data_IF_492632006245
#
_entry.id   IF_492632006245
#
_cell.length_a   1.000
_cell.length_b   1.000
_cell.length_c   1.000
_cell.angle_alpha   90.00
_cell.angle_beta   90.00
_cell.angle_gamma   90.00
#
_symmetry.space_group_name_H-M   'P 1'
#
loop_
_entity.id
_entity.type
_entity.pdbx_description
1 polymer ?
#
# COMPACT_ATOMS: atom_id res chain seq x y z
N UNK A 1 -16.04 6.17 16.25
CA UNK A 1 -14.49 5.45 16.70
C UNK A 1 -14.02 4.67 15.38
N UNK A 2 -14.29 4.98 14.30
CA UNK A 2 -13.53 4.16 13.09
C UNK A 2 -12.53 4.96 12.38
N UNK A 3 -12.56 6.24 12.22
CA UNK A 3 -11.55 7.16 11.87
C UNK A 3 -9.74 7.17 12.31
N UNK A 4 -9.81 6.73 13.54
CA UNK A 4 -8.28 6.72 14.17
C UNK A 4 -7.80 5.53 13.69
N UNK A 5 -8.16 4.27 13.68
CA UNK A 5 -7.43 2.97 12.92
C UNK A 5 -6.73 3.23 11.91
N UNK A 6 -7.90 3.54 10.99
CA UNK A 6 -7.51 3.84 9.58
C UNK A 6 -6.30 4.82 9.67
N UNK A 7 -6.17 5.96 9.93
CA UNK A 7 -4.73 6.82 10.13
C UNK A 7 -3.86 5.83 10.34
N UNK A 8 -3.46 5.16 11.77
CA UNK A 8 -2.23 4.15 12.39
C UNK A 8 -1.96 3.23 11.02
N UNK A 9 -3.64 2.39 10.60
CA UNK A 9 -3.00 1.58 9.45
C UNK A 9 -2.11 2.78 7.88
N UNK A 10 -2.77 3.75 7.80
CA UNK A 10 -2.49 4.38 6.79
C UNK A 10 -0.67 4.81 6.62
N UNK A 11 -0.74 5.24 7.63
CA UNK A 11 0.72 5.70 8.30
C UNK A 11 1.73 4.31 7.85
N UNK A 12 1.57 3.31 8.71
CA UNK A 12 2.62 2.17 8.53
C UNK A 12 2.30 1.71 7.63
N UNK A 13 1.77 1.50 6.44
CA UNK A 13 1.38 1.21 4.77
C UNK A 13 2.44 2.17 4.56
N UNK A 14 2.02 3.50 4.61
CA UNK A 14 2.96 4.52 4.02
C UNK A 14 4.38 4.32 3.96
N UNK A 15 5.06 4.17 5.48
CA UNK A 15 6.49 3.50 5.81
C UNK A 15 6.90 2.66 5.19
N UNK A 16 6.13 1.66 4.55
CA UNK A 16 6.74 0.27 3.93
C UNK A 16 6.90 0.50 2.99
N UNK A 17 6.22 1.29 2.14
CA UNK A 17 5.49 1.75 0.67
C UNK A 17 6.97 2.86 0.39
N UNK A 18 7.12 3.36 1.73
CA UNK A 18 8.60 4.61 1.37
C UNK A 18 9.61 3.96 1.13
N UNK A 19 10.01 2.70 2.02
CA UNK A 19 11.34 1.79 2.23
C UNK A 19 11.40 1.12 0.75
N UNK A 20 9.89 0.43 0.72
CA UNK A 20 9.62 -0.01 -1.38
C UNK A 20 10.34 0.89 -2.55
N UNK A 21 9.84 2.20 -2.15
CA UNK A 21 9.74 2.80 -3.13
C UNK A 21 11.50 3.36 -3.18
N UNK A 22 12.40 3.50 -2.37
CA UNK A 22 13.63 4.11 -2.73
C UNK A 22 14.27 2.66 -3.51
N UNK A 23 13.91 1.53 -3.79
CA UNK A 23 14.45 0.59 -4.44
C UNK A 23 13.75 0.26 -5.43
N UNK A 24 12.58 1.59 -6.11
CA UNK A 24 12.29 1.51 -7.41
C UNK A 24 13.11 2.38 -8.48
N UNK A 25 13.50 1.59 -9.68
CA UNK A 25 13.98 3.28 -10.63
C UNK A 25 12.59 3.90 -11.19
N UNK A 26 13.10 4.79 -11.56
CA UNK A 26 11.53 6.01 -12.14
C UNK A 26 10.74 5.07 -13.00
N UNK A 27 9.98 4.82 -13.24
CA UNK A 27 8.90 4.71 -13.84
C UNK A 27 8.27 2.59 -14.03
N UNK A 28 9.43 2.37 -12.64
CA UNK A 28 9.04 1.16 -12.19
C UNK A 28 7.85 0.98 -11.33
N UNK A 29 7.08 -0.46 -11.12
CA UNK A 29 6.09 -0.61 -10.51
C UNK A 29 6.43 -2.16 -10.03
N UNK A 30 5.71 -2.51 -8.89
CA UNK A 30 6.10 -3.54 -8.15
C UNK A 30 4.86 -4.04 -7.69
N UNK A 31 4.28 -5.01 -7.83
CA UNK A 31 2.83 -5.88 -7.07
C UNK A 31 3.11 -5.89 -5.48
N UNK A 32 2.54 -5.17 -4.34
CA UNK A 32 2.57 -5.63 -3.18
C UNK A 32 1.39 -5.73 -2.95
N UNK A 33 1.69 -6.85 -2.21
CA UNK A 33 -0.19 -7.55 -1.55
C UNK A 33 0.32 -7.91 -0.48
N UNK A 34 -0.62 -7.66 1.06
CA UNK A 34 -0.85 -8.14 2.09
C UNK A 34 -0.05 -10.08 2.26
N UNK A 35 0.61 -9.98 3.29
CA UNK A 35 1.00 -11.74 3.51
C UNK A 35 -0.21 -11.79 4.15
N UNK A 36 -0.86 -13.19 3.54
CA UNK A 36 -1.80 -14.55 3.24
C UNK A 36 -0.81 -15.22 4.41
N UNK A 37 -0.82 -16.56 5.26
CA UNK A 37 -0.38 -17.17 5.82
C UNK A 37 -0.85 -18.50 4.64
N UNK A 38 0.24 -19.70 4.24
CA UNK A 38 0.19 -20.27 3.43
C UNK A 38 0.12 -19.73 2.00
N UNK A 39 0.19 -18.92 1.39
CA UNK A 39 0.32 -17.84 0.38
C UNK A 39 1.68 -17.33 -0.01
N UNK A 40 2.50 -17.72 -1.38
CA UNK A 40 3.51 -17.23 -1.72
C UNK A 40 3.25 -16.18 -2.59
N UNK A 41 4.15 -15.10 -1.44
CA UNK A 41 3.31 -13.61 -2.06
C UNK A 41 4.84 -12.71 -2.61
N UNK A 42 5.12 -12.50 -3.32
CA UNK A 42 5.81 -11.47 -3.73
C UNK A 42 6.01 -10.09 -3.36
N UNK A 43 6.84 -9.69 -2.03
CA UNK A 43 7.01 -8.59 -1.72
C UNK A 43 5.78 -8.49 -0.23
N UNK A 44 5.37 -9.64 0.47
CA UNK A 44 4.27 -9.37 1.37
C UNK A 44 4.58 -8.15 2.41
N UNK A 45 3.74 -7.44 2.15
CA UNK A 45 3.24 -6.48 3.06
C UNK A 45 2.95 -7.27 4.39
N UNK A 46 3.48 -6.79 5.48
CA UNK A 46 3.15 -7.48 6.81
C UNK A 46 2.65 -6.62 7.71
N UNK A 47 1.45 -5.70 8.60
CA UNK A 47 1.97 -4.93 9.44
C UNK A 47 0.93 -5.33 10.19
N UNK A 48 1.76 -5.28 11.76
CA UNK A 48 1.45 -6.27 12.68
C UNK A 48 0.27 -5.68 13.40
N UNK A 49 -0.54 -6.36 13.94
CA UNK A 49 -2.20 -5.84 14.41
C UNK A 49 -3.04 -5.49 13.33
N UNK A 50 -2.90 -6.05 11.97
CA UNK A 50 -3.85 -6.21 11.24
C UNK A 50 -3.27 -7.47 10.18
N UNK A 51 -4.89 -7.62 10.06
CA UNK A 51 -5.07 -8.87 8.60
C UNK A 51 -4.81 -8.39 7.55
N UNK A 52 -4.89 -8.95 6.24
CA UNK A 52 -4.73 -9.56 5.30
C UNK A 52 -5.75 -8.49 4.60
N UNK A 53 -7.37 -8.42 4.92
CA UNK A 53 -8.25 -8.02 4.53
C UNK A 53 -7.96 -6.07 4.89
N UNK A 54 -7.82 -6.31 6.18
CA UNK A 54 -7.66 -4.53 6.55
C UNK A 54 -6.66 -3.79 5.64
N UNK A 55 -5.56 -4.35 5.31
CA UNK A 55 -4.24 -4.03 4.22
C UNK A 55 -4.52 -4.18 3.11
N UNK A 56 -5.54 -4.93 2.59
CA UNK A 56 -5.74 -4.60 1.04
C UNK A 56 -6.91 -4.17 0.99
N UNK A 57 -8.17 -3.48 1.62
CA UNK A 57 -8.65 -2.60 1.37
C UNK A 57 -8.13 -0.98 1.48
N UNK A 58 -7.19 -0.87 2.72
CA UNK A 58 -6.45 0.25 2.74
C UNK A 58 -5.57 0.62 1.78
N UNK A 59 -4.78 -0.21 1.33
CA UNK A 59 -4.37 -0.20 0.21
C UNK A 59 -5.11 0.19 -1.24
N UNK A 60 -6.46 -0.25 -1.28
CA UNK A 60 -7.04 -0.08 -2.20
C UNK A 60 -7.77 1.59 -2.20
N UNK A 61 -7.91 1.62 -1.18
CA UNK A 61 -8.53 3.28 -0.41
C UNK A 61 -7.49 4.44 -0.87
N UNK A 62 -6.07 4.05 -0.49
CA UNK A 62 -5.30 5.04 -0.61
C UNK A 62 -5.15 4.88 -1.76
N UNK A 63 -4.64 4.27 -3.01
CA UNK A 63 -4.81 4.79 -4.40
C UNK A 63 -5.93 5.48 -5.09
N UNK A 64 -7.21 4.94 -4.34
CA UNK A 64 -8.34 5.85 -4.54
C UNK A 64 -8.95 7.11 -4.23
N UNK A 65 -8.49 7.63 -3.24
CA UNK A 65 -7.91 8.85 -2.65
C UNK A 65 -6.29 9.89 -3.15
N UNK A 66 -5.84 9.43 -3.61
CA UNK A 66 -4.91 9.76 -4.25
C UNK A 66 -3.61 9.49 -3.35
N UNK A 67 -3.30 8.86 -2.07
CA UNK A 67 -1.97 8.99 -1.22
C UNK A 67 -0.75 8.26 -1.93
N UNK A 68 -1.36 7.28 -2.84
CA UNK A 68 -0.53 6.10 -3.74
C UNK A 68 -0.87 6.46 -5.34
N UNK A 69 0.55 6.51 -5.86
CA UNK A 69 0.10 6.32 -7.58
C UNK A 69 0.48 4.71 -7.48
N UNK A 70 -0.49 4.10 -8.19
CA UNK A 70 -0.11 2.71 -8.69
C UNK A 70 -0.37 3.11 -10.26
N UNK A 71 0.82 1.84 -10.46
CA UNK A 71 1.27 1.13 -12.16
C UNK A 71 -0.26 0.93 -12.57
N UNK A 72 -0.06 0.55 -14.18
CA UNK A 72 -1.28 0.83 -14.32
C UNK A 72 -2.37 -0.61 -14.39
N UNK A 73 -2.94 -0.75 -12.99
CA UNK A 73 -3.47 -1.86 -12.95
C UNK A 73 -4.91 -1.29 -11.91
N UNK A 74 -6.14 -1.20 -12.47
CA UNK A 74 -7.71 -1.57 -12.44
C UNK A 74 -7.71 -1.68 -10.30
N UNK A 75 -8.36 -0.38 -10.08
CA UNK A 75 -8.43 -0.88 -8.57
C UNK A 75 -9.51 -1.90 -7.97
N UNK A 76 -10.08 -2.13 -9.68
CA UNK A 76 -11.14 -3.20 -9.03
C UNK A 76 -10.72 -4.84 -9.87
N UNK A 77 -9.54 -4.80 -9.82
CA UNK A 77 -8.83 -5.78 -10.39
C UNK A 77 -9.09 -7.97 -9.21
N UNK A 78 -9.55 -8.42 -9.24
CA UNK A 78 -9.67 -9.44 -8.68
C UNK A 78 -8.58 -10.17 -7.75
N UNK A 79 -7.48 -9.30 -8.12
CA UNK A 79 -6.39 -9.81 -7.68
C UNK A 79 -5.98 -9.23 -6.09
N UNK A 80 -5.53 -9.45 -5.19
CA UNK A 80 -5.40 -8.93 -3.76
C UNK A 80 -4.40 -8.45 -4.28
N UNK A 81 -4.03 -7.14 -3.82
CA UNK A 81 -3.30 -6.30 -3.51
C UNK A 81 -2.97 -4.67 -4.81
N UNK A 82 -1.78 -4.28 -4.28
CA UNK A 82 -1.56 -2.74 -5.90
C UNK A 82 -0.51 -3.00 -6.28
N UNK A 83 -0.59 -2.26 -7.81
CA UNK A 83 0.76 -2.09 -8.81
C UNK A 83 1.54 -1.36 -7.53
N UNK A 84 2.54 -0.76 -7.05
CA UNK A 84 2.64 0.48 -6.37
C UNK A 84 3.96 0.67 -7.44
N UNK A 85 3.83 2.12 -7.72
CA UNK A 85 5.23 3.21 -8.07
C UNK A 85 5.69 4.30 -7.36
N UNK A 86 4.88 4.82 -6.78
CA UNK A 86 5.52 5.95 -6.03
C UNK A 86 4.70 6.60 -4.72
N UNK A 87 4.77 7.21 -3.75
CA UNK A 87 4.05 7.85 -3.33
C UNK A 87 3.77 9.53 -4.08
N UNK A 88 2.32 9.76 -4.04
CA UNK A 88 2.03 11.15 -4.26
C UNK A 88 2.56 11.87 -3.28
N UNK A 89 2.73 13.43 -3.46
CA UNK A 89 2.71 14.18 -3.03
C UNK A 89 1.87 14.29 -1.58
N UNK A 90 0.84 13.99 -2.09
CA UNK A 90 -0.28 14.15 -0.80
C UNK A 90 0.38 12.45 -0.38
N UNK A 91 0.66 11.86 -0.38
CA UNK A 91 0.96 10.58 0.50
C UNK A 91 2.13 10.94 1.39
N UNK A 92 3.19 11.56 0.45
CA UNK A 92 4.69 12.04 1.04
C UNK A 92 4.32 13.05 2.45
N UNK A 93 3.58 14.13 1.89
CA UNK A 93 3.01 15.17 3.21
C UNK A 93 2.31 14.57 4.75
N UNK A 94 1.41 13.30 3.73
CA UNK A 94 0.72 12.74 5.22
C UNK A 94 1.64 11.69 6.17
N UNK A 95 2.68 10.96 5.41
CA UNK A 95 3.96 10.50 6.12
C UNK A 95 4.72 11.66 6.68
N UNK A 96 4.73 12.70 6.36
CA UNK A 96 5.80 14.19 7.17
C UNK A 96 7.19 13.85 6.36
N UNK A 97 7.34 13.58 5.10
CA UNK A 97 8.63 13.33 4.23
C UNK A 97 8.30 14.30 2.90
#
# INVERSE_FOLDING_TARGET
MTQNLNNELRLKILEKLYSIESTLNPGDSVLVQPYIDGQETTNPLKIHGYDWNQIDSTLREMCRTGLLSSGSVQYDAPAIGIYFSALTPRGRTLLGK
#
